data_IF_681066535070
#
_entry.id   IF_681066535070
#
_cell.length_a   1.000
_cell.length_b   1.000
_cell.length_c   1.000
_cell.angle_alpha   90.00
_cell.angle_beta   90.00
_cell.angle_gamma   90.00
#
_symmetry.space_group_name_H-M   'P 1'
#
loop_
_entity.id
_entity.type
_entity.pdbx_description
1 polymer ?
#
# COMPACT_ATOMS: atom_id res chain seq x y z
N UNK A 1 25.20 17.99 -9.58
CA UNK A 1 24.26 17.87 -10.23
C UNK A 1 24.28 16.47 -9.72
N UNK A 2 25.76 15.53 -9.57
CA UNK A 2 25.44 13.91 -9.24
C UNK A 2 24.80 13.87 -8.19
N UNK A 3 24.92 14.44 -7.02
CA UNK A 3 24.98 14.00 -5.68
C UNK A 3 23.14 13.94 -5.77
N UNK A 4 22.72 15.56 -6.56
CA UNK A 4 21.00 15.31 -6.65
C UNK A 4 20.57 14.21 -7.46
N UNK A 5 21.05 14.28 -7.97
CA UNK A 5 20.47 13.32 -9.27
C UNK A 5 20.40 11.48 -8.44
N UNK A 6 21.38 11.16 -7.81
CA UNK A 6 21.44 10.37 -7.17
C UNK A 6 20.54 10.01 -5.65
N UNK A 7 20.35 10.99 -5.58
CA UNK A 7 19.43 11.70 -4.05
C UNK A 7 17.28 11.49 -4.54
N UNK A 8 17.65 11.71 -5.69
CA UNK A 8 16.49 11.36 -6.11
C UNK A 8 16.29 10.04 -7.06
N UNK A 9 17.31 9.62 -7.40
CA UNK A 9 17.00 7.90 -7.83
C UNK A 9 16.74 7.44 -6.79
N UNK A 10 17.37 7.08 -5.50
CA UNK A 10 17.16 6.73 -3.92
C UNK A 10 15.98 6.91 -3.31
N UNK A 11 15.61 8.10 -3.60
CA UNK A 11 14.30 8.44 -2.95
C UNK A 11 13.07 8.01 -3.75
N UNK A 12 13.37 7.74 -5.20
CA UNK A 12 12.16 7.01 -5.90
C UNK A 12 12.15 5.66 -5.99
N UNK A 13 13.39 5.04 -5.84
CA UNK A 13 13.67 3.32 -5.20
C UNK A 13 12.39 3.06 -3.69
N UNK A 14 12.91 3.85 -2.79
CA UNK A 14 12.27 4.18 -1.31
C UNK A 14 10.86 4.29 -1.58
N UNK A 15 10.76 5.38 -2.88
CA UNK A 15 9.27 5.85 -2.57
C UNK A 15 8.20 4.70 -3.69
N UNK A 16 8.99 3.90 -4.45
CA UNK A 16 8.12 3.05 -5.21
C UNK A 16 7.15 2.34 -4.30
N UNK A 17 7.33 1.29 -3.21
CA UNK A 17 6.71 0.47 -2.55
C UNK A 17 5.81 1.27 -1.89
N UNK A 18 6.02 2.40 -1.42
CA UNK A 18 4.78 3.61 -0.94
C UNK A 18 3.89 3.86 -1.63
N UNK A 19 4.63 4.19 -2.90
CA UNK A 19 3.13 4.29 -4.10
C UNK A 19 2.27 3.87 -4.41
N UNK A 20 2.74 2.45 -4.59
CA UNK A 20 2.38 0.97 -5.00
C UNK A 20 0.53 0.90 -4.05
N UNK A 21 1.84 0.37 -2.71
CA UNK A 21 0.62 0.85 -1.64
C UNK A 21 -0.36 1.50 -1.10
N UNK A 22 -0.28 2.87 -1.11
CA UNK A 22 -0.76 3.95 -1.41
C UNK A 22 -2.33 3.90 -2.14
N UNK A 23 -1.67 4.14 -3.41
CA UNK A 23 -2.35 3.75 -4.39
C UNK A 23 -3.39 2.73 -4.41
N UNK A 24 -3.31 1.38 -3.58
CA UNK A 24 -3.86 0.25 -3.40
C UNK A 24 -4.82 0.81 -2.09
N UNK A 25 -4.72 1.63 -1.52
CA UNK A 25 -5.28 2.24 -0.17
C UNK A 25 -6.02 3.35 -0.68
N UNK A 26 -5.77 4.27 -1.36
CA UNK A 26 -7.00 4.81 -2.41
C UNK A 26 -7.66 4.74 -2.72
N UNK A 27 -7.61 3.34 -3.56
CA UNK A 27 -9.01 2.40 -4.11
C UNK A 27 -9.96 1.80 -2.72
N UNK A 28 -9.16 1.57 -1.80
CA UNK A 28 -10.21 0.85 -1.16
C UNK A 28 -11.15 1.85 -0.34
N UNK A 29 -10.21 3.11 0.09
CA UNK A 29 -11.00 3.94 0.76
C UNK A 29 -11.91 5.00 0.20
N UNK A 30 -11.53 5.39 -1.18
CA UNK A 30 -12.05 5.74 -2.22
C UNK A 30 -13.51 4.85 -2.53
N UNK A 31 -13.95 3.90 -2.60
CA UNK A 31 -14.95 3.03 -2.02
C UNK A 31 -15.81 2.68 -0.76
N UNK A 32 -15.08 3.43 0.08
CA UNK A 32 -15.77 3.49 1.40
C UNK A 32 -15.38 2.32 2.53
N UNK A 33 -14.25 2.13 2.26
CA UNK A 33 -13.52 0.89 2.81
C UNK A 33 -11.97 1.15 3.48
N UNK A 34 -12.24 1.08 4.73
CA UNK A 34 -10.54 1.17 5.48
C UNK A 34 -10.36 -0.14 5.70
N UNK A 35 -8.55 -0.15 5.54
CA UNK A 35 -7.58 -1.28 5.19
C UNK A 35 -6.48 -1.32 6.11
N UNK A 36 -6.32 -1.43 7.44
CA UNK A 36 -5.27 -1.16 7.88
C UNK A 36 -4.44 -2.40 7.83
N UNK A 37 -4.53 -3.18 6.79
CA UNK A 37 -4.13 -4.77 6.52
C UNK A 37 -2.73 -4.61 5.28
N UNK A 38 -3.03 -3.60 5.06
CA UNK A 38 -1.88 -3.42 3.91
C UNK A 38 -0.43 -3.87 4.37
N UNK A 39 -0.06 -3.82 5.21
CA UNK A 39 1.25 -3.94 6.46
C UNK A 39 1.35 -5.36 5.90
N UNK A 40 0.35 -6.24 6.42
CA UNK A 40 0.00 -7.61 6.34
C UNK A 40 0.30 -8.38 4.81
N UNK A 41 -0.87 -7.46 4.08
CA UNK A 41 -0.78 -7.73 2.52
C UNK A 41 0.83 -7.47 2.30
N UNK A 42 1.31 -6.37 2.27
CA UNK A 42 2.80 -6.50 1.95
C UNK A 42 3.41 -7.48 1.91
N UNK A 43 3.59 -7.92 3.19
CA UNK A 43 4.43 -9.20 3.94
C UNK A 43 3.83 -10.31 3.46
N UNK A 44 2.60 -11.06 3.33
CA UNK A 44 2.47 -12.09 2.23
C UNK A 44 2.85 -11.84 0.76
N UNK A 45 2.48 -11.15 0.04
CA UNK A 45 3.12 -10.75 -1.20
C UNK A 45 4.19 -10.73 -1.70
N UNK A 46 5.55 -10.08 -0.63
CA UNK A 46 7.06 -10.18 -0.35
C UNK A 46 7.21 -11.51 -0.35
N UNK A 47 6.74 -12.30 0.33
CA UNK A 47 6.49 -13.87 0.66
C UNK A 47 6.53 -14.61 -0.44
N UNK A 48 5.20 -14.51 -0.73
CA UNK A 48 4.86 -15.13 -1.94
C UNK A 48 5.71 -15.08 -3.10
N UNK A 49 5.76 -13.54 -3.57
CA UNK A 49 6.70 -13.33 -4.74
C UNK A 49 8.14 -13.71 -4.89
N UNK A 50 9.00 -13.88 -3.56
CA UNK A 50 9.73 -14.47 -3.29
C UNK A 50 10.22 -15.66 -3.38
N UNK A 51 8.94 -16.67 -2.60
CA UNK A 51 8.76 -18.31 -2.91
C UNK A 51 8.78 -18.61 -3.89
N UNK A 52 8.02 -18.09 -4.98
CA UNK A 52 8.05 -17.97 -6.76
C UNK A 52 9.23 -17.90 -7.28
N UNK A 53 9.84 -16.50 -7.01
CA UNK A 53 11.00 -16.14 -7.87
C UNK A 53 12.41 -17.33 -7.37
N UNK A 54 12.28 -17.84 -5.83
CA UNK A 54 13.50 -18.34 -5.62
C UNK A 54 13.27 -19.96 -6.16
N UNK A 55 11.78 -20.52 -6.92
CA UNK A 55 12.04 -21.46 -7.36
C UNK A 55 12.55 -22.66 -6.61
N UNK A 56 13.21 -23.63 -7.63
CA UNK A 56 14.16 -24.58 -7.16
C UNK A 56 15.03 -24.91 -6.41
N UNK A 57 15.39 -23.49 -5.84
CA UNK A 57 16.37 -23.26 -5.13
C UNK A 57 17.86 -22.39 -5.65
N UNK A 58 17.89 -21.92 -7.07
CA UNK A 58 18.63 -21.65 -7.36
C UNK A 58 18.63 -19.67 -8.21
N UNK A 59 17.03 -19.39 -7.68
CA UNK A 59 16.64 -18.03 -8.13
C UNK A 59 16.18 -18.07 -9.25
N UNK A 60 16.01 -19.05 -10.33
CA UNK A 60 15.53 -19.19 -11.49
C UNK A 60 14.12 -19.58 -11.84
N UNK A 61 13.31 -18.35 -11.00
CA UNK A 61 11.82 -18.92 -11.18
C UNK A 61 11.28 -18.03 -11.84
N UNK A 62 9.91 -17.64 -12.28
CA UNK A 62 9.48 -16.71 -12.89
C UNK A 62 9.39 -15.65 -12.80
N UNK A 63 9.92 -14.10 -13.04
CA UNK A 63 9.56 -12.98 -12.48
C UNK A 63 8.61 -12.71 -12.60
N UNK A 64 7.49 -12.65 -13.68
CA UNK A 64 6.28 -12.33 -13.79
C UNK A 64 5.07 -13.53 -13.40
N UNK A 65 5.21 -14.64 -12.62
CA UNK A 65 4.69 -15.62 -12.11
C UNK A 65 5.07 -15.19 -10.30
N UNK A 66 6.20 -15.04 -9.99
CA UNK A 66 6.09 -14.28 -8.86
C UNK A 66 5.72 -12.84 -8.35
N UNK A 67 5.40 -11.92 -9.46
CA UNK A 67 4.69 -10.61 -9.22
C UNK A 67 3.21 -11.03 -9.45
N UNK A 68 3.04 -12.01 -10.33
CA UNK A 68 1.50 -11.92 -10.19
C UNK A 68 1.02 -13.24 -8.53
N UNK A 69 1.74 -14.28 -8.08
CA UNK A 69 1.48 -14.60 -6.84
C UNK A 69 1.33 -14.16 -6.12
N UNK A 70 2.55 -12.56 -5.64
CA UNK A 70 2.42 -11.47 -5.04
C UNK A 70 1.56 -11.00 -5.11
N UNK A 71 0.46 -10.10 -6.34
CA UNK A 71 -0.59 -9.59 -5.89
C UNK A 71 -1.73 -10.74 -5.76
N UNK A 72 -1.60 -12.13 -6.02
CA UNK A 72 -2.76 -12.81 -5.67
C UNK A 72 -3.23 -12.80 -4.07
N UNK A 73 -1.72 -13.23 -3.55
CA UNK A 73 -1.62 -13.02 -1.79
C UNK A 73 -2.12 -11.84 -1.62
N UNK A 74 -1.59 -10.82 -1.99
CA UNK A 74 -1.94 -9.65 -1.04
C UNK A 74 -3.81 -9.30 -1.23
N UNK A 75 -4.55 -9.83 -2.61
CA UNK A 75 -5.95 -10.34 -2.95
C UNK A 75 -6.85 -10.44 -2.16
N UNK A 76 -5.77 -12.41 -1.85
CA UNK A 76 -6.54 -12.99 -1.40
C UNK A 76 -6.84 -12.71 0.18
N UNK A 77 -5.80 -12.31 0.94
CA UNK A 77 -5.81 -11.42 2.50
C UNK A 77 -7.00 -10.39 1.77
N UNK A 78 -6.72 -9.59 1.43
CA UNK A 78 -8.01 -8.63 1.23
C UNK A 78 -9.23 -8.69 1.14
N UNK A 79 -9.28 -9.97 0.47
CA UNK A 79 -10.61 -10.80 0.16
C UNK A 79 -11.35 -11.10 1.73
N UNK A 80 -10.17 -11.70 2.48
CA UNK A 80 -10.70 -12.19 3.64
C UNK A 80 -10.65 -10.89 4.69
N UNK A 81 -9.88 -9.72 4.44
CA UNK A 81 -10.95 -8.46 4.91
C UNK A 81 -12.03 -8.08 4.88
N UNK A 82 -12.25 -7.94 3.26
CA UNK A 82 -13.21 -7.83 2.38
C UNK A 82 -14.71 -8.46 2.61
N UNK A 83 -14.94 -9.93 3.00
CA UNK A 83 -15.88 -10.68 3.75
C UNK A 83 -16.01 -10.54 5.06
N UNK A 84 -15.02 -10.03 5.90
CA UNK A 84 -15.05 -9.70 7.44
C UNK A 84 -15.89 -8.00 7.44
N UNK A 85 -15.53 -7.30 6.41
CA UNK A 85 -15.87 -6.09 6.56
C UNK A 85 -17.00 -5.58 5.91
N UNK A 86 -17.53 -5.91 4.69
CA UNK A 86 -18.79 -6.27 3.88
C UNK A 86 -19.96 -6.55 4.28
N UNK A 87 -19.12 -8.21 4.27
CA UNK A 87 -20.52 -8.99 4.46
C UNK A 87 -20.96 -9.54 5.85
N UNK A 88 -19.61 -9.40 7.05
CA UNK A 88 -20.27 -9.63 7.78
C UNK A 88 -20.53 -8.33 8.87
N UNK A 89 -19.86 -7.12 7.78
CA UNK A 89 -20.41 -5.47 8.72
C UNK A 89 -19.41 -5.63 9.90
N UNK A 90 -18.25 -6.15 10.16
CA UNK A 90 -17.36 -6.07 11.12
C UNK A 90 -16.88 -4.73 10.86
N UNK A 91 -16.07 -4.19 12.28
CA UNK A 91 -15.50 -2.81 12.79
C UNK A 91 -14.25 -3.13 11.26
N UNK A 92 -13.64 -2.56 10.55
CA UNK A 92 -12.79 -1.97 9.71
C UNK A 92 -11.25 -2.30 10.22
N UNK A 93 -11.54 -1.33 10.96
CA UNK A 93 -9.72 -1.16 11.80
C UNK A 93 -9.18 -2.14 12.26
N UNK A 94 -10.40 -2.69 13.14
CA UNK A 94 -9.94 -4.03 13.91
C UNK A 94 -9.84 -5.26 13.03
N UNK A 95 -10.31 -5.14 11.99
CA UNK A 95 -10.58 -6.20 10.94
C UNK A 95 -8.82 -6.04 9.80
N UNK A 96 -8.81 -5.00 9.57
CA UNK A 96 -7.45 -4.62 9.20
C UNK A 96 -6.22 -4.63 10.34
N UNK A 97 -6.21 -4.09 11.32
CA UNK A 97 -4.94 -4.57 12.56
C UNK A 97 -4.85 -5.95 12.71
N UNK A 98 -5.88 -6.78 12.65
CA UNK A 98 -6.05 -8.50 12.79
C UNK A 98 -4.97 -8.73 11.32
N UNK A 99 -5.28 -8.46 10.13
CA UNK A 99 -4.78 -8.82 9.28
C UNK A 99 -3.08 -8.83 9.50
N UNK A 100 -3.09 -7.07 9.56
CA UNK A 100 -1.98 -6.70 9.30
C UNK A 100 -0.92 -7.76 10.42
N UNK A 101 -1.32 -8.30 11.58
CA UNK A 101 -0.71 -9.52 12.39
C UNK A 101 -0.78 -10.63 12.27
N UNK A 102 -2.32 -11.31 11.63
CA UNK A 102 -1.74 -12.62 10.70
C UNK A 102 -0.57 -12.25 9.96
N UNK A 103 -1.13 -11.75 8.87
CA UNK A 103 -0.46 -11.65 7.53
C UNK A 103 1.51 -11.61 7.81
N UNK A 104 1.71 -10.37 8.91
CA UNK A 104 3.26 -10.60 9.31
C UNK A 104 4.08 -11.63 9.95
N UNK A 105 2.96 -12.79 10.99
CA UNK A 105 2.81 -13.60 11.71
C UNK A 105 3.09 -14.36 10.75
N UNK A 106 2.47 -14.80 10.01
CA UNK A 106 2.23 -16.28 8.60
C UNK A 106 3.68 -16.05 7.20
N UNK A 107 3.92 -14.40 7.36
CA UNK A 107 5.04 -14.11 6.63
C UNK A 107 6.37 -14.57 7.30
N UNK A 108 6.43 -14.47 8.50
CA UNK A 108 7.68 -14.52 9.30
C UNK A 108 7.76 -16.03 9.00
N UNK A 109 6.35 -17.02 9.71
CA UNK A 109 6.69 -18.19 9.87
C UNK A 109 7.18 -18.96 8.60
N UNK A 110 6.14 -18.75 7.60
CA UNK A 110 6.79 -19.55 6.35
C UNK A 110 7.65 -19.14 5.57
N UNK A 111 8.33 -17.78 6.12
CA UNK A 111 9.06 -17.06 5.82
C UNK A 111 10.64 -17.59 6.21
N UNK A 112 10.87 -17.88 7.23
CA UNK A 112 11.95 -18.80 7.78
C UNK A 112 12.98 -19.84 7.23
N UNK A 113 12.45 -20.75 6.12
CA UNK A 113 13.25 -20.95 5.15
C UNK A 113 13.86 -20.54 4.09
N UNK A 114 13.75 -19.76 4.03
CA UNK A 114 14.27 -18.42 2.74
C UNK A 114 15.48 -16.96 3.46
N UNK A 115 14.96 -17.15 4.95
CA UNK A 115 15.70 -16.16 5.33
C UNK A 115 17.45 -16.26 5.40
N UNK A 116 18.12 -15.30 4.58
CA UNK A 116 19.29 -14.47 4.24
C UNK A 116 19.79 -15.33 2.67
N UNK A 117 18.83 -15.96 2.03
CA UNK A 117 19.27 -16.51 0.90
C UNK A 117 18.63 -15.71 -0.22
N UNK A 118 19.41 -14.71 -0.90
CA UNK A 118 19.76 -13.94 -1.97
C UNK A 118 18.74 -14.56 -3.30
N UNK A 119 18.61 -13.54 -4.08
CA UNK A 119 17.73 -13.94 -5.61
C UNK A 119 19.44 -13.50 -6.08
N UNK A 120 19.72 -14.40 -7.59
CA UNK A 120 20.85 -14.37 -8.23
C UNK A 120 20.31 -13.33 -9.15
N UNK A 121 18.90 -13.10 -9.70
CA UNK A 121 18.60 -12.71 -10.91
C UNK A 121 17.73 -11.27 -10.61
N UNK A 122 18.30 -10.20 -10.09
CA UNK A 122 17.34 -8.78 -10.38
C UNK A 122 16.82 -8.28 -11.39
N UNK A 123 15.96 -8.02 -11.28
CA UNK A 123 14.78 -7.09 -12.19
C UNK A 123 15.56 -5.28 -11.82
N UNK A 124 15.57 -4.93 -13.06
CA UNK A 124 16.04 -4.01 -12.77
C UNK A 124 14.72 -2.42 -11.90
N UNK A 125 15.05 -2.05 -11.30
CA UNK A 125 13.97 -1.40 -10.55
C UNK A 125 13.00 0.13 -11.51
N UNK A 126 13.77 0.86 -12.04
CA UNK A 126 13.02 1.43 -13.50
C UNK A 126 11.56 1.45 -14.08
N UNK A 127 11.68 0.06 -14.27
CA UNK A 127 10.22 -0.16 -14.56
C UNK A 127 8.92 -0.42 -13.58
N UNK A 128 9.76 -0.67 -12.58
CA UNK A 128 8.36 -0.71 -11.59
C UNK A 128 7.73 0.58 -11.04
N UNK A 129 9.34 1.50 -11.09
CA UNK A 129 8.57 2.93 -10.90
C UNK A 129 8.24 3.61 -11.97
N UNK A 130 8.46 3.47 -13.12
CA UNK A 130 7.58 3.92 -13.95
C UNK A 130 6.07 3.32 -14.17
N UNK A 131 6.17 2.18 -13.74
CA UNK A 131 4.78 1.50 -14.05
C UNK A 131 4.12 1.83 -12.59
N UNK A 132 4.61 2.26 -11.32
CA UNK A 132 3.58 2.47 -10.51
C UNK A 132 3.30 4.49 -10.94
N UNK A 133 4.02 5.02 -11.42
CA UNK A 133 3.64 6.52 -11.52
C UNK A 133 2.56 6.33 -12.85
N UNK A 134 2.86 5.09 -13.95
CA UNK A 134 2.16 5.53 -14.72
C UNK A 134 0.65 4.92 -14.16
N UNK A 135 0.47 3.80 -13.22
CA UNK A 135 -0.55 3.26 -12.58
C UNK A 135 -1.31 4.37 -11.88
N UNK A 136 -0.65 5.32 -11.07
CA UNK A 136 -1.23 6.70 -10.64
C UNK A 136 -1.92 7.41 -11.57
N UNK A 137 -1.68 7.97 -12.77
CA UNK A 137 -2.34 8.50 -13.65
C UNK A 137 -3.18 8.01 -14.62
N UNK A 138 -2.95 6.95 -14.72
CA UNK A 138 -4.37 5.69 -14.61
C UNK A 138 -5.13 5.96 -13.58
N UNK A 139 -5.35 5.66 -12.77
CA UNK A 139 -6.09 5.60 -11.89
C UNK A 139 -7.06 7.08 -11.59
N UNK A 140 -5.81 7.90 -11.45
CA UNK A 140 -6.37 9.36 -11.69
C UNK A 140 -7.68 9.18 -12.67
N UNK A 141 -6.99 8.99 -14.34
CA UNK A 141 -8.14 8.74 -14.96
C UNK A 141 -8.91 7.98 -14.67
N UNK A 142 -9.24 6.96 -14.41
CA UNK A 142 -10.23 6.39 -13.74
C UNK A 142 -11.22 6.85 -12.64
N UNK A 143 -10.67 7.72 -11.39
CA UNK A 143 -11.17 8.33 -10.73
C UNK A 143 -12.11 9.46 -11.35
N UNK A 144 -11.53 10.12 -12.56
CA UNK A 144 -12.23 11.64 -12.63
C UNK A 144 -12.27 11.32 -14.29
N UNK A 145 -12.19 10.56 -14.95
CA UNK A 145 -12.98 10.82 -16.38
C UNK A 145 -13.70 9.57 -16.98
N UNK A 146 -14.40 8.46 -16.01
CA UNK A 146 -14.78 7.12 -16.25
C UNK A 146 -16.01 6.89 -15.49
N UNK A 147 -17.07 6.40 -15.95
CA UNK A 147 -18.03 5.94 -15.12
C UNK A 147 -17.56 5.15 -14.10
N UNK A 148 -16.90 4.02 -13.92
CA UNK A 148 -16.66 3.20 -12.89
C UNK A 148 -16.19 3.64 -12.56
N UNK A 149 -15.01 4.80 -12.33
CA UNK A 149 -14.62 5.73 -10.89
C UNK A 149 -15.71 6.73 -10.18
N UNK A 150 -16.73 7.16 -11.25
CA UNK A 150 -17.61 7.96 -10.56
C UNK A 150 -18.67 6.73 -9.68
N UNK A 151 -19.03 5.98 -9.93
CA UNK A 151 -19.68 4.64 -9.72
C UNK A 151 -18.98 4.06 -7.92
N UNK A 152 -17.70 4.45 -8.43
CA UNK A 152 -16.90 3.76 -7.05
C UNK A 152 -16.74 4.92 -6.00
N UNK A 153 -16.52 6.17 -6.48
CA UNK A 153 -16.59 7.15 -5.44
C UNK A 153 -17.66 7.50 -5.15
N UNK A 154 -19.37 7.10 -5.70
CA UNK A 154 -20.40 7.63 -5.29
C UNK A 154 -20.45 6.38 -3.99
N UNK A 155 -20.38 5.58 -4.29
CA UNK A 155 -20.30 4.23 -2.79
C UNK A 155 -19.47 4.48 -1.78
N UNK A 156 -18.42 5.15 -2.28
CA UNK A 156 -17.61 5.95 -0.88
C UNK A 156 -18.25 7.19 -0.20
N UNK A 157 -18.96 7.93 -0.89
CA UNK A 157 -19.52 8.90 -0.19
C UNK A 157 -20.91 8.98 0.30
N UNK A 158 -22.07 8.50 -0.81
CA UNK A 158 -23.37 7.78 -0.30
C UNK A 158 -23.28 6.65 -0.66
N UNK A 159 -22.95 5.12 -0.16
CA UNK A 159 -23.49 3.88 -0.32
C UNK A 159 -25.28 3.93 -0.58
N UNK A 160 -26.03 4.47 0.11
CA UNK A 160 -27.19 4.26 -0.01
C UNK A 160 -28.14 4.93 -1.11
N UNK A 161 -27.92 6.01 -1.23
CA UNK A 161 -27.67 6.93 -2.79
C UNK A 161 -27.61 5.67 -4.25
N UNK A 162 -26.22 5.34 -3.32
CA UNK A 162 -25.79 4.79 -4.46
C UNK A 162 -26.51 3.11 -5.08
N UNK A 163 -27.10 2.75 -4.26
CA UNK A 163 -27.63 1.75 -3.96
C UNK A 163 -29.63 1.94 -4.89
N UNK A 164 -29.92 2.70 -4.48
CA UNK A 164 -31.01 3.32 -4.91
C UNK A 164 -30.75 4.14 -6.04
N UNK A 165 -29.88 4.29 -7.02
CA UNK A 165 -29.40 4.46 -8.75
C UNK A 165 -28.91 3.23 -9.28
N UNK A 166 -29.06 1.47 -8.66
CA UNK A 166 -29.01 0.91 -8.60
C UNK A 166 -27.54 -0.02 -8.81
N UNK A 167 -26.45 0.75 -8.53
CA UNK A 167 -25.47 0.32 -8.23
C UNK A 167 -25.19 -0.67 -7.24
N UNK A 168 -24.31 -1.95 -7.69
CA UNK A 168 -24.09 -2.95 -6.27
C UNK A 168 -22.80 -2.65 -5.50
N UNK A 169 -23.32 -2.18 -4.49
CA UNK A 169 -22.60 -1.13 -3.03
C UNK A 169 -21.51 -2.55 -3.17
N UNK A 170 -21.59 -4.04 -2.75
CA UNK A 170 -21.39 -4.92 -2.43
C UNK A 170 -19.77 -5.03 -3.22
N UNK A 171 -20.72 -5.86 -4.48
CA UNK A 171 -19.60 -5.96 -5.66
C UNK A 171 -18.41 -4.91 -6.14
N UNK A 172 -19.06 -3.56 -6.43
CA UNK A 172 -17.60 -2.52 -5.88
C UNK A 172 -16.83 -2.33 -5.32
N UNK A 173 -16.91 -2.49 -3.61
CA UNK A 173 -16.17 -2.46 -2.48
C UNK A 173 -15.46 -4.03 -2.58
N UNK A 174 -16.40 -4.89 -2.87
CA UNK A 174 -15.08 -6.22 -3.21
C UNK A 174 -14.22 -5.74 -4.30
N UNK A 175 -14.75 -5.36 -5.45
CA UNK A 175 -13.93 -5.45 -6.43
C UNK A 175 -12.39 -4.27 -6.11
N UNK A 176 -12.55 -2.92 -5.37
CA UNK A 176 -12.03 -1.70 -4.50
C UNK A 176 -10.79 -2.68 -3.93
N UNK A 177 -11.10 -3.38 -3.22
CA UNK A 177 -10.62 -4.49 -1.71
C UNK A 177 -9.64 -5.46 -2.31
N UNK A 178 -10.33 -5.78 -3.42
CA UNK A 178 -9.33 -6.93 -4.15
C UNK A 178 -8.14 -6.39 -5.17
N UNK A 179 -8.00 -5.23 -5.67
CA UNK A 179 -7.17 -4.53 -6.38
C UNK A 179 -6.70 -3.88 -5.32
N UNK A 180 -7.30 -3.03 -4.51
CA UNK A 180 -6.37 -2.56 -3.79
C UNK A 180 -5.37 -3.79 -2.54
N UNK A 181 -5.62 -4.82 -2.48
CA UNK A 181 -4.70 -5.66 -1.93
C UNK A 181 -3.87 -6.40 -2.76
N UNK A 182 -4.09 -6.37 -4.59
CA UNK A 182 -3.10 -6.61 -5.03
C UNK A 182 -1.93 -5.55 -5.37
N UNK A 183 -2.85 -4.42 -5.25
CA UNK A 183 -1.22 -3.40 -5.08
C UNK A 183 -0.92 -3.78 -4.03
N UNK A 184 -1.38 -3.42 -2.92
CA UNK A 184 -0.61 -4.06 -1.72
C UNK A 184 0.64 -5.31 -1.79
N UNK A 185 -0.05 -5.99 -2.29
CA UNK A 185 0.97 -7.47 -2.72
C UNK A 185 2.15 -6.92 -3.61
N UNK A 186 1.64 -6.33 -4.70
CA UNK A 186 2.71 -5.69 -5.35
C UNK A 186 3.87 -5.10 -4.26
N UNK A 187 3.44 -4.10 -3.99
CA UNK A 187 5.02 -3.59 -3.12
C UNK A 187 5.48 -4.03 -2.41
N UNK A 188 5.20 -5.24 -1.63
CA UNK A 188 5.70 -6.18 -0.78
C UNK A 188 6.35 -6.92 -2.04
N UNK A 189 6.63 -7.25 -3.18
CA UNK A 189 7.33 -8.14 -4.26
C UNK A 189 8.40 -7.26 -4.61
N UNK A 190 8.15 -5.75 -4.95
CA UNK A 190 9.29 -4.82 -5.09
C UNK A 190 10.21 -5.06 -3.80
N UNK A 191 10.13 -4.94 -2.76
CA UNK A 191 10.43 -5.04 -1.85
C UNK A 191 11.82 -6.34 -1.65
N UNK A 192 10.94 -7.31 -1.90
CA UNK A 192 11.68 -8.85 -1.91
C UNK A 192 12.07 -9.16 -3.16
N UNK A 193 12.49 -8.58 -4.30
CA UNK A 193 12.08 -8.71 -5.60
C UNK A 193 13.23 -8.12 -6.14
N UNK A 194 13.01 -6.55 -5.91
CA UNK A 194 13.47 -5.89 -6.35
C UNK A 194 15.07 -4.74 -5.19
N UNK A 195 13.99 -4.39 -4.60
CA UNK A 195 15.11 -3.32 -3.49
C UNK A 195 15.86 -4.43 -2.72
N UNK A 196 15.46 -4.94 -2.30
CA UNK A 196 16.17 -6.17 -1.80
C UNK A 196 16.11 -7.05 -2.05
N UNK A 197 16.54 -7.73 -3.06
CA UNK A 197 16.64 -9.53 -3.93
C UNK A 197 17.17 -10.69 -2.74
N UNK A 198 16.20 -10.35 -1.09
CA UNK A 198 16.73 -11.68 -0.71
C UNK A 198 14.99 -11.41 0.20
N UNK A 199 15.01 -12.46 1.34
CA UNK A 199 14.05 -12.41 2.18
C UNK A 199 14.44 -12.35 3.55
N UNK A 200 14.13 -11.26 4.44
CA UNK A 200 14.27 -11.20 5.55
C UNK A 200 13.54 -10.98 6.51
N UNK A 201 13.11 -11.33 7.56
CA UNK A 201 11.94 -11.29 8.34
C UNK A 201 11.41 -9.64 9.20
N UNK A 202 10.77 -8.76 8.82
CA UNK A 202 9.63 -7.83 8.99
C UNK A 202 10.55 -7.11 8.31
N UNK A 203 10.87 -7.45 6.75
CA UNK A 203 11.24 -6.48 5.03
C UNK A 203 10.60 -5.11 5.12
N UNK A 204 8.93 -5.44 5.47
CA UNK A 204 7.55 -4.10 5.13
C UNK A 204 8.58 -3.02 6.21
N UNK A 205 9.11 -3.43 8.05
CA UNK A 205 9.39 -2.51 8.57
C UNK A 205 8.00 -1.06 8.54
N UNK A 206 7.16 -1.68 9.14
CA UNK A 206 5.75 -0.48 8.82
C UNK A 206 5.34 0.45 7.74
N UNK A 207 6.37 0.23 6.51
CA UNK A 207 6.02 0.67 5.32
C UNK A 207 4.42 0.72 5.26
N UNK A 208 3.31 -0.22 4.77
CA UNK A 208 2.10 -0.59 4.94
C UNK A 208 1.46 0.85 5.72
N UNK A 209 1.82 0.77 6.98
CA UNK A 209 1.48 1.59 7.76
C UNK A 209 1.89 3.36 7.06
N UNK A 210 2.81 3.18 6.79
CA UNK A 210 3.19 4.85 6.52
C UNK A 210 2.46 5.15 4.87
N UNK A 211 2.16 4.21 4.04
CA UNK A 211 1.29 4.05 2.80
C UNK A 211 -0.14 4.57 3.04
N UNK A 212 -0.76 4.19 4.17
CA UNK A 212 -2.03 3.89 4.90
C UNK A 212 -1.95 5.68 4.92
N UNK A 213 -1.10 6.46 6.01
CA UNK A 213 -1.12 7.50 6.27
C UNK A 213 -0.77 8.75 5.15
N UNK A 214 0.11 8.12 4.46
CA UNK A 214 0.25 9.02 3.48
C UNK A 214 -1.06 9.19 2.46
N UNK A 215 -2.03 8.38 2.36
CA UNK A 215 -3.62 8.31 1.83
C UNK A 215 -4.09 9.94 2.29
N UNK A 216 -3.84 9.91 3.70
CA UNK A 216 -4.80 11.20 3.98
C UNK A 216 -3.91 12.47 3.63
N UNK A 217 -2.55 12.29 4.10
CA UNK A 217 -0.95 13.61 3.93
C UNK A 217 -1.50 14.17 2.33
N UNK A 218 -1.81 13.00 1.00
CA UNK A 218 -2.07 13.53 -0.36
C UNK A 218 -3.37 14.00 -0.39
N UNK A 219 -4.32 13.72 0.32
CA UNK A 219 -6.45 13.97 0.44
C UNK A 219 -6.87 12.86 -0.43
N UNK A 220 -6.27 11.53 -0.34
CA UNK A 220 -6.99 10.96 -1.66
C UNK A 220 -6.66 11.01 -2.97
N UNK A 221 -5.70 11.15 -3.27
CA UNK A 221 -5.76 12.13 -4.83
C UNK A 221 -4.12 10.94 -5.24
N UNK A 222 -4.48 10.25 -6.52
CA UNK A 222 -3.43 9.54 -6.86
C UNK A 222 -2.46 10.39 -7.63
N UNK A 223 -2.42 11.41 -8.05
CA UNK A 223 -1.62 12.08 -8.63
C UNK A 223 -0.48 12.65 -7.54
N UNK A 224 -0.96 12.82 -6.46
CA UNK A 224 -0.56 13.79 -5.62
C UNK A 224 0.50 12.44 -4.65
N UNK A 225 -0.67 11.43 -4.80
CA UNK A 225 0.39 10.20 -4.03
C UNK A 225 2.16 9.78 -4.61
N UNK A 226 1.68 10.22 -5.75
CA UNK A 226 3.21 10.47 -6.76
C UNK A 226 4.85 11.27 -5.97
N UNK A 227 4.04 12.29 -5.24
CA UNK A 227 5.02 13.96 -5.21
C UNK A 227 5.00 12.93 -3.32
N UNK A 228 3.95 12.66 -2.75
CA UNK A 228 4.10 12.36 -1.66
C UNK A 228 4.87 11.24 -1.41
N UNK A 229 5.00 10.24 -2.09
CA UNK A 229 5.73 9.19 -2.06
C UNK A 229 7.48 9.58 -2.16
N UNK A 230 7.58 10.36 -3.21
CA UNK A 230 9.36 11.14 -3.53
C UNK A 230 9.54 11.67 -2.17
N UNK A 231 8.74 12.50 -1.58
CA UNK A 231 8.58 13.29 -0.42
C UNK A 231 9.49 12.25 0.91
N UNK A 232 8.32 11.56 1.02
CA UNK A 232 9.03 10.67 2.27
C UNK A 232 10.07 9.39 1.79
N UNK A 233 10.01 8.92 0.46
CA UNK A 233 11.42 8.42 0.00
C UNK A 233 12.81 9.05 0.13
N UNK A 234 12.72 10.19 0.01
CA UNK A 234 13.91 11.13 0.17
C UNK A 234 13.93 11.40 1.96
N UNK A 235 13.07 11.48 2.63
CA UNK A 235 12.88 11.32 4.33
C UNK A 235 13.51 10.40 4.36
N UNK A 236 13.40 8.93 3.66
CA UNK A 236 14.19 7.55 4.21
C UNK A 236 15.89 7.83 3.90
N UNK A 237 15.65 8.68 2.50
CA UNK A 237 17.06 8.53 2.14
C UNK A 237 18.25 9.64 3.08
N UNK A 238 17.44 10.74 3.58
CA UNK A 238 18.35 11.76 4.23
C UNK A 238 18.51 10.93 5.66
N UNK A 239 17.61 10.05 6.30
CA UNK A 239 17.88 9.37 7.49
C UNK A 239 18.43 8.44 7.09
N UNK A 240 19.39 7.81 6.55
CA UNK A 240 20.08 6.92 5.94
C UNK A 240 21.75 7.88 5.93
N UNK A 241 21.62 8.65 5.41
CA UNK A 241 22.60 9.76 4.82
C UNK A 241 23.16 10.33 6.21
N UNK A 242 22.31 10.37 7.27
CA UNK A 242 22.32 11.36 8.30
C UNK A 242 23.10 10.35 9.84
N UNK A 243 22.58 8.80 9.95
CA UNK A 243 22.42 7.78 10.56
C UNK A 243 24.09 7.83 10.18
N UNK A 244 25.02 8.39 11.64
CA UNK A 244 26.56 7.96 11.43
C UNK A 244 27.38 9.17 11.48
N UNK A 245 26.33 10.12 11.16
CA UNK A 245 27.28 11.36 11.19
C UNK A 245 26.96 12.42 12.43
N UNK A 246 25.77 12.53 12.77
CA UNK A 246 25.51 13.12 14.33
C UNK A 246 25.46 12.00 15.29
N UNK A 247 25.10 12.63 16.48
CA UNK A 247 25.23 12.05 17.77
C UNK A 247 23.65 11.51 18.73
N UNK A 248 22.99 11.45 17.21
CA UNK A 248 21.47 11.51 17.30
C UNK A 248 21.26 9.60 17.24
N UNK A 249 20.66 9.22 18.37
CA UNK A 249 20.42 7.75 18.03
C UNK A 249 19.81 6.98 16.80
N UNK A 250 19.61 6.17 16.08
CA UNK A 250 18.91 5.80 14.81
C UNK A 250 17.54 5.92 15.04
N UNK A 251 16.75 5.19 16.07
CA UNK A 251 15.38 5.34 16.72
C UNK A 251 15.07 6.35 16.31
N UNK A 252 15.95 7.51 16.35
CA UNK A 252 14.75 9.11 16.07
C UNK A 252 14.61 9.08 14.83
N UNK A 253 15.70 9.44 13.99
CA UNK A 253 15.78 8.97 12.59
C UNK A 253 14.88 8.18 11.86
N UNK A 254 14.34 7.18 12.29
CA UNK A 254 13.40 6.52 12.09
C UNK A 254 12.13 6.54 12.86
N UNK A 255 12.00 7.68 13.39
CA UNK A 255 10.50 8.03 13.97
C UNK A 255 10.19 9.10 12.91
N UNK A 256 10.71 9.92 12.03
CA UNK A 256 11.16 11.25 11.67
C UNK A 256 9.65 10.75 10.34
N UNK A 257 9.54 9.96 9.56
CA UNK A 257 8.50 9.68 9.00
C UNK A 257 6.82 9.84 9.88
N UNK A 258 7.00 9.02 10.86
CA UNK A 258 5.58 9.01 11.17
C UNK A 258 5.49 10.48 12.33
N UNK A 259 6.30 10.64 12.66
CA UNK A 259 6.24 12.01 13.43
C UNK A 259 5.85 13.67 12.49
N UNK A 260 6.46 13.23 10.92
CA UNK A 260 5.82 13.93 10.01
C UNK A 260 4.18 14.05 9.94
N UNK A 261 3.70 12.46 9.89
CA UNK A 261 2.47 12.39 9.61
C UNK A 261 2.02 13.12 10.79
N UNK A 262 2.04 13.10 11.87
CA UNK A 262 1.04 13.45 13.01
C UNK A 262 0.80 14.69 12.95
N UNK A 263 2.55 15.27 12.74
CA UNK A 263 2.26 17.01 12.65
C UNK A 263 1.59 17.37 11.03
N UNK A 264 1.03 16.55 9.84
CA UNK A 264 0.60 17.27 8.92
C UNK A 264 -1.23 16.92 9.50
N UNK A 265 -1.56 16.14 9.86
CA UNK A 265 -2.73 15.42 10.74
C UNK A 265 -3.04 16.70 11.20
N UNK A 266 -2.17 17.34 12.22
CA UNK A 266 -2.07 17.89 13.67
C UNK A 266 -2.56 19.34 12.17
N UNK A 267 -1.46 19.82 11.82
CA UNK A 267 -1.68 21.15 11.11
C UNK A 267 -3.21 20.87 10.12
N UNK A 268 -3.29 19.86 9.38
CA UNK A 268 -4.83 20.03 8.59
C UNK A 268 -6.06 20.17 9.45
N UNK A 269 -5.79 19.41 10.81
CA UNK A 269 -6.90 19.41 11.48
C UNK A 269 -7.11 21.19 12.02
N UNK A 270 -5.87 22.15 12.96
CA UNK A 270 -6.33 23.40 12.87
C UNK A 270 -6.53 24.23 11.86
N UNK A 271 -6.68 23.88 10.57
CA UNK A 271 -6.71 24.93 9.03
C UNK A 271 -8.39 24.53 8.72
N UNK A 272 -9.05 23.79 9.75
CA UNK A 272 -10.22 23.23 9.36
C UNK A 272 -10.70 22.40 8.10
N UNK A 273 -9.47 22.46 7.42
CA UNK A 273 -10.23 21.07 6.08
C UNK A 273 -10.36 19.96 6.76
N UNK A 274 -11.73 19.66 6.56
CA UNK A 274 -11.99 18.36 6.62
C UNK A 274 -11.45 17.87 5.16
N UNK A 275 -10.87 17.03 5.42
CA UNK A 275 -10.18 16.43 3.93
C UNK A 275 -10.91 15.62 3.13
N UNK A 276 -10.85 16.05 2.06
CA UNK A 276 -11.14 14.78 0.89
C UNK A 276 -11.77 13.38 1.31
N UNK A 277 -11.79 13.20 2.21
CA UNK A 277 -12.22 11.51 2.65
C UNK A 277 -13.62 11.41 3.03
N UNK A 278 -13.68 10.32 1.87
CA UNK A 278 -15.01 10.16 1.81
C UNK A 278 -15.68 9.87 2.76
N UNK A 279 -17.72 10.08 2.50
CA UNK A 279 -17.97 10.35 3.69
C UNK A 279 -18.42 9.31 4.77
N UNK A 280 -18.67 7.74 3.86
CA UNK A 280 -19.15 6.67 4.58
C UNK A 280 -17.87 5.81 4.17
N UNK A 281 -16.54 6.74 4.84
CA UNK A 281 -15.61 5.63 4.97
C UNK A 281 -15.23 5.50 6.44
N UNK A 282 -14.90 4.21 6.53
CA UNK A 282 -15.27 3.04 7.54
C UNK A 282 -16.62 2.88 8.14
N UNK A 283 -17.83 3.32 7.62
CA UNK A 283 -18.40 2.95 7.83
C UNK A 283 -19.63 2.17 7.34
N UNK A 284 -19.53 0.73 7.93
CA UNK A 284 -20.65 -0.27 7.36
C UNK A 284 -21.96 0.06 6.69
N UNK A 285 -21.99 -0.63 5.48
CA UNK A 285 -23.72 -0.25 4.53
C UNK A 285 -24.20 -1.53 4.67
N UNK A 286 -25.54 -1.49 5.25
CA UNK A 286 -26.43 -2.38 5.03
C UNK A 286 -27.76 -2.03 4.16
N UNK A 287 -28.05 -2.61 3.39
CA UNK A 287 -28.94 -2.35 2.43
C UNK A 287 -30.54 -2.34 3.17
N UNK A 288 -31.32 -1.01 2.72
CA UNK A 288 -32.50 -0.98 3.80
C UNK A 288 -32.20 -0.20 5.24
N UNK A 289 -31.03 0.18 5.58
CA UNK A 289 -31.24 0.75 6.60
C UNK A 289 -30.84 2.51 6.61
N UNK A 290 -32.14 3.10 7.29
CA UNK A 290 -32.13 4.81 6.37
C UNK A 290 -30.90 5.21 7.81
#
# INVERSE_FOLDING_TARGET
>A
MEEIANALARALSFGTPLLIACLGAILNERAGVVNLGVEGMMALGALAGFAVAYGSGAGDGNLWLAVLAAMLAGALAAMLHGFVTITLQANQFVSGLALSMVGLGTAGLLGKRFEGLPLFNQPPEWPFTLGAIMLAVLLSFVFYATRIGLSLRSVGENPAAADLLGLNVPALRYAAVAAGGALAGLAGAYLSLVYRPSWTDGMTAGLGWIAVSLVIFVGWSPLRAVFGAVFFGLLYYLQFRLQGQAAIPTEVFASLPYLLVILVLALSGLRGQQGNAPEALGKPYRRGER
#
